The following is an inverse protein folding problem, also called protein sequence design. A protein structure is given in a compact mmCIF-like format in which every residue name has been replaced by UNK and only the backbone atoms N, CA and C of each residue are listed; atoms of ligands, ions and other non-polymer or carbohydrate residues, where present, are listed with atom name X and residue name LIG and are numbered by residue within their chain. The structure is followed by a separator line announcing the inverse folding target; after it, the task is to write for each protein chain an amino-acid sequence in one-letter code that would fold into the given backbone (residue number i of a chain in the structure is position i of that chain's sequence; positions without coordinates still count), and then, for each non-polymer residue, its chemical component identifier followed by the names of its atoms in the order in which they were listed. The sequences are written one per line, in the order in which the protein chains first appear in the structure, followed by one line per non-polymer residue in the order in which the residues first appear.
data_IF_725238770445
#
_entry.id   IF_725238770445
#
_cell.length_a   1.000
_cell.length_b   1.000
_cell.length_c   1.000
_cell.angle_alpha   90.00
_cell.angle_beta   90.00
_cell.angle_gamma   90.00
#
_symmetry.space_group_name_H-M   'P 1'
#
loop_
_entity.id
_entity.type
_entity.pdbx_description
1 polymer ?
#
# COMPACT_ATOMS: atom_id res chain seq x y z
N UNK A 1 16.90 6.23 5.63
CA UNK A 1 16.37 7.58 6.43
C UNK A 1 15.33 8.21 5.28
N UNK A 2 13.86 7.72 5.26
CA UNK A 2 12.52 8.25 4.77
C UNK A 2 12.91 10.00 4.11
N UNK A 3 13.47 10.52 2.98
CA UNK A 3 13.21 12.07 2.53
C UNK A 3 12.33 12.55 2.85
N UNK A 4 12.12 13.68 3.51
CA UNK A 4 10.92 14.51 3.17
C UNK A 4 10.53 14.76 1.87
N UNK A 5 9.46 14.46 1.01
CA UNK A 5 8.87 15.09 -0.17
C UNK A 5 8.67 16.33 -0.04
N UNK A 6 9.45 17.45 -0.90
CA UNK A 6 9.26 18.15 -1.63
C UNK A 6 8.07 18.98 -1.49
N UNK A 7 6.75 18.24 -2.04
CA UNK A 7 5.27 18.55 -1.82
C UNK A 7 4.57 18.06 -0.56
N UNK A 8 4.20 18.49 0.46
CA UNK A 8 3.57 17.59 1.51
C UNK A 8 2.47 16.49 1.01
N UNK A 9 1.30 17.50 0.31
CA UNK A 9 0.64 16.79 0.16
C UNK A 9 -0.28 17.00 -0.85
N UNK A 10 -0.40 15.87 -2.08
CA UNK A 10 -0.90 15.58 -3.41
C UNK A 10 -2.36 15.00 -2.57
N UNK A 11 -3.89 15.43 -2.66
CA UNK A 11 -4.50 14.23 -2.32
C UNK A 11 -5.48 13.91 -3.73
N UNK A 12 -5.85 12.80 -3.94
CA UNK A 12 -6.08 12.50 -5.25
C UNK A 12 -7.42 11.33 -5.31
N UNK A 13 -8.41 11.90 -5.73
CA UNK A 13 -9.48 11.42 -5.43
C UNK A 13 -10.02 10.44 -6.56
N UNK A 14 -10.60 9.04 -6.99
CA UNK A 14 -11.23 8.35 -8.12
C UNK A 14 -12.74 8.02 -7.33
N UNK A 15 -13.49 8.89 -8.31
CA UNK A 15 -14.55 8.75 -8.31
C UNK A 15 -15.11 7.50 -9.61
N UNK A 16 -16.41 6.52 -9.74
CA UNK A 16 -17.07 5.76 -10.04
C UNK A 16 -18.04 5.23 -9.88
N UNK A 17 -18.57 4.00 -10.84
CA UNK A 17 -20.02 3.75 -10.08
C UNK A 17 -19.62 1.95 -9.24
N UNK A 18 -20.32 2.10 -8.17
CA UNK A 18 -19.97 0.36 -8.14
C UNK A 18 -19.59 -0.45 -8.41
N UNK A 19 -18.83 -1.26 -8.53
CA UNK A 19 -18.08 -2.22 -9.40
C UNK A 19 -17.18 -1.70 -10.54
N UNK A 20 -17.01 -0.71 -10.46
CA UNK A 20 -15.91 -0.47 -11.85
C UNK A 20 -14.40 -0.96 -11.61
N UNK A 21 -14.01 -1.41 -10.44
CA UNK A 21 -12.81 -1.63 -10.03
C UNK A 21 -11.82 -0.73 -9.53
N UNK A 22 -12.55 0.07 -8.86
CA UNK A 22 -11.69 1.42 -7.90
C UNK A 22 -10.78 0.51 -6.94
N UNK A 23 -11.24 -0.08 -6.55
CA UNK A 23 -10.35 -0.91 -5.38
C UNK A 23 -9.22 -2.13 -6.26
N UNK A 24 -9.41 -2.20 -7.68
CA UNK A 24 -9.00 -3.18 -8.34
C UNK A 24 -7.32 -2.28 -9.22
N UNK A 25 -8.20 -0.95 -9.35
CA UNK A 25 -7.00 0.04 -9.61
C UNK A 25 -6.11 0.08 -8.91
N UNK A 26 -6.55 0.54 -7.65
CA UNK A 26 -5.42 1.02 -6.24
C UNK A 26 -4.40 -0.17 -6.29
N UNK A 27 -4.93 -1.61 -6.17
CA UNK A 27 -3.93 -2.63 -5.98
C UNK A 27 -2.86 -2.57 -7.32
N UNK A 28 -3.58 -2.41 -8.48
CA UNK A 28 -2.63 -2.37 -9.80
C UNK A 28 -1.59 -1.62 -9.74
N UNK A 29 -1.88 -0.28 -9.53
CA UNK A 29 -1.08 0.80 -9.13
C UNK A 29 0.00 0.60 -8.56
N UNK A 30 -0.39 -0.23 -7.38
CA UNK A 30 0.76 -0.51 -6.23
C UNK A 30 1.69 -1.82 -7.24
N UNK A 31 0.84 -2.61 -7.46
CA UNK A 31 1.44 -3.59 -8.29
C UNK A 31 2.84 -3.12 -9.76
N UNK A 32 2.18 -1.93 -10.01
CA UNK A 32 2.80 -1.10 -10.91
C UNK A 32 3.78 -0.87 -10.56
N UNK A 33 3.82 0.18 -9.43
CA UNK A 33 5.15 0.73 -8.40
C UNK A 33 6.08 0.12 -8.39
N UNK A 34 5.18 -1.30 -7.74
CA UNK A 34 6.31 -2.63 -7.28
C UNK A 34 7.09 -3.33 -8.37
N UNK A 35 6.98 -3.29 -9.58
CA UNK A 35 7.68 -3.17 -10.51
C UNK A 35 8.52 -2.40 -10.95
N UNK A 36 8.79 -1.12 -10.54
CA UNK A 36 9.15 0.09 -10.86
C UNK A 36 9.03 0.95 -12.22
N UNK A 37 7.72 0.19 -12.21
CA UNK A 37 7.25 1.18 -13.66
C UNK A 37 6.77 2.73 -13.74
N UNK A 38 6.23 2.55 -12.55
CA UNK A 38 5.40 3.72 -12.38
C UNK A 38 6.06 4.71 -10.40
N UNK A 39 6.11 5.64 -10.42
CA UNK A 39 6.39 6.54 -9.31
C UNK A 39 7.47 6.06 -8.93
N UNK A 40 8.45 6.48 -9.25
CA UNK A 40 9.97 6.50 -9.20
C UNK A 40 10.42 7.30 -7.84
N UNK A 41 9.73 8.28 -7.50
CA UNK A 41 9.48 9.18 -6.27
C UNK A 41 9.53 8.34 -5.24
N UNK A 42 8.83 7.95 -5.02
CA UNK A 42 8.09 7.42 -3.48
C UNK A 42 8.92 5.65 -3.37
N UNK A 43 9.56 6.21 -2.08
CA UNK A 43 10.39 4.95 -1.50
C UNK A 43 9.73 3.30 -1.09
N UNK A 44 8.22 3.86 -0.89
CA UNK A 44 7.01 3.12 -0.34
C UNK A 44 5.57 3.69 -0.39
N UNK A 45 4.91 2.59 -1.33
CA UNK A 45 3.48 2.18 -1.35
C UNK A 45 2.58 1.55 -0.37
N UNK A 46 1.52 1.76 0.38
CA UNK A 46 1.10 1.41 1.17
C UNK A 46 -0.43 1.29 0.85
N UNK A 47 -1.45 -0.22 1.05
CA UNK A 47 -2.84 0.10 -0.01
C UNK A 47 -2.92 -0.60 1.67
N UNK A 48 -4.17 0.43 2.09
CA UNK A 48 -5.34 0.33 2.98
C UNK A 48 -6.76 -0.62 2.49
N UNK A 49 -6.94 -1.61 2.86
CA UNK A 49 -8.26 -1.89 2.63
C UNK A 49 -8.99 -1.00 3.79
N UNK A 50 -10.02 -0.44 3.37
CA UNK A 50 -10.94 0.19 4.16
C UNK A 50 -12.21 -0.64 4.90
N UNK A 51 -12.09 -1.87 3.98
CA UNK A 51 -13.30 -2.71 4.41
C UNK A 51 -12.74 -3.59 5.90
N UNK A 52 -11.55 -3.55 6.09
CA UNK A 52 -10.84 -3.99 7.56
C UNK A 52 -10.98 -3.07 8.61
N UNK A 53 -11.30 -1.71 8.23
CA UNK A 53 -11.20 -0.65 9.62
C UNK A 53 -12.44 -0.83 10.15
N UNK A 54 -12.81 -1.89 10.57
CA UNK A 54 -13.85 -1.68 11.87
C UNK A 54 -14.04 -1.78 12.86
N UNK A 55 -15.05 -1.18 13.44
CA UNK A 55 -14.31 -0.72 15.24
C UNK A 55 -14.23 -2.02 15.99
N UNK A 56 -14.67 -3.32 15.44
CA UNK A 56 -14.04 -4.76 16.07
C UNK A 56 -12.49 -4.85 16.27
N UNK A 57 -11.66 -4.09 14.81
CA UNK A 57 -10.40 -3.96 14.71
C UNK A 57 -9.76 -3.55 14.94
N UNK A 58 -10.50 -1.91 15.60
CA UNK A 58 -10.29 -0.45 15.54
C UNK A 58 -10.99 0.09 16.89
N UNK A 59 -11.02 -0.32 17.77
CA UNK A 59 -12.10 0.37 18.89
C UNK A 59 -11.50 1.93 18.91
N UNK A 60 -12.59 2.41 19.31
CA UNK A 60 -12.45 3.93 19.38
C UNK A 60 -11.96 4.21 20.79
N UNK A 61 -11.27 5.54 20.79
CA UNK A 61 -10.72 6.31 21.80
C UNK A 61 -9.04 5.71 22.19
N UNK A 62 -8.57 5.09 20.82
CA UNK A 62 -7.21 4.38 20.40
C UNK A 62 -6.71 5.29 19.59
N UNK A 63 -5.38 6.18 20.13
CA UNK A 63 -4.61 6.66 18.99
C UNK A 63 -3.65 5.90 18.30
N UNK A 64 -4.15 5.03 16.79
CA UNK A 64 -3.15 5.04 15.81
C UNK A 64 -2.39 5.29 15.11
N UNK A 65 -1.02 5.15 15.26
CA UNK A 65 0.23 5.20 13.83
C UNK A 65 -0.13 4.64 13.07
N UNK A 66 0.41 5.26 11.84
CA UNK A 66 0.70 4.51 10.25
C UNK A 66 0.89 2.85 10.37
N UNK A 67 1.74 3.16 10.87
CA UNK A 67 2.29 1.62 10.66
C UNK A 67 1.51 0.11 11.77
N UNK A 68 0.41 0.77 12.93
CA UNK A 68 -0.03 0.04 13.53
C UNK A 68 -1.65 -0.36 12.30
N UNK A 69 -1.83 0.11 10.92
CA UNK A 69 -2.40 -0.38 10.19
C UNK A 69 -1.69 -1.30 9.56
N UNK A 70 -0.59 -1.19 8.94
CA UNK A 70 0.15 -2.10 8.37
C UNK A 70 0.03 -3.58 9.06
N UNK A 71 0.64 -3.56 10.40
CA UNK A 71 0.87 -4.67 11.24
C UNK A 71 -0.21 -5.44 11.12
N UNK A 72 -1.71 -5.22 11.28
CA UNK A 72 -2.41 -5.89 11.83
C UNK A 72 -3.37 -6.50 10.27
N UNK A 73 -2.97 -5.62 8.61
CA UNK A 73 -3.18 -6.39 7.53
C UNK A 73 -2.47 -7.68 7.16
N UNK A 74 -1.48 -7.57 8.05
CA UNK A 74 -0.60 -9.13 7.35
C UNK A 74 -1.25 -10.36 7.70
N UNK A 75 -2.30 -10.21 8.96
CA UNK A 75 -2.29 -11.42 9.37
C UNK A 75 -3.92 -11.99 8.60
N UNK A 76 -4.22 -11.57 7.27
CA UNK A 76 -5.31 -12.33 6.81
C UNK A 76 -5.13 -12.90 5.44
N UNK A 77 -3.97 -13.94 5.48
CA UNK A 77 -4.00 -14.68 4.50
C UNK A 77 -3.69 -14.23 2.92
N UNK A 78 -2.82 -13.66 2.80
CA UNK A 78 -1.52 -14.60 1.77
C UNK A 78 0.21 -13.78 1.81
N UNK A 79 0.99 -14.60 1.96
CA UNK A 79 2.18 -14.41 2.02
C UNK A 79 2.57 -13.85 0.48
N UNK A 80 2.95 -12.92 0.47
CA UNK A 80 3.41 -12.25 -0.48
C UNK A 80 4.34 -10.85 0.00
N UNK A 81 5.43 -10.11 -0.80
CA UNK A 81 5.67 -9.23 -0.31
C UNK A 81 6.54 -9.01 1.07
N UNK A 82 7.80 -9.83 1.39
CA UNK A 82 9.13 -9.67 1.38
C UNK A 82 10.28 -10.27 0.88
N UNK A 83 9.87 -11.48 0.64
CA UNK A 83 10.96 -12.03 -0.27
C UNK A 83 10.76 -11.40 -2.06
N UNK A 84 10.36 -10.82 -2.29
CA UNK A 84 10.48 -10.11 -3.69
C UNK A 84 11.05 -9.19 -3.65
N UNK A 85 11.69 -8.84 -2.85
CA UNK A 85 12.85 -7.51 -2.89
C UNK A 85 13.83 -8.55 -3.11
N UNK A 86 14.24 -9.61 -2.60
CA UNK A 86 15.68 -10.54 -2.87
C UNK A 86 15.17 -11.15 -4.55
N UNK A 87 14.22 -11.58 -4.72
CA UNK A 87 14.27 -11.96 -5.80
C UNK A 87 14.12 -11.24 -6.84
N UNK A 88 13.58 -9.99 -7.11
CA UNK A 88 13.59 -9.26 -7.84
C UNK A 88 15.21 -8.31 -8.26
N UNK A 89 15.95 -8.47 -7.32
CA UNK A 89 17.56 -7.88 -7.14
C UNK A 89 18.09 -9.22 -7.75
N UNK A 90 17.65 -10.14 -7.55
CA UNK A 90 18.61 -11.37 -8.38
C UNK A 90 18.42 -11.65 -9.42
N UNK A 91 17.15 -11.09 -10.21
CA UNK A 91 17.01 -11.51 -11.35
C UNK A 91 17.38 -9.77 -12.53
N UNK A 92 17.99 -9.09 -12.01
CA UNK A 92 19.00 -7.79 -12.67
C UNK A 92 20.25 -8.46 -12.61
N UNK A 93 20.77 -9.55 -12.65
CA UNK A 93 22.39 -9.80 -12.71
C UNK A 93 22.35 -11.06 -13.56
N UNK A 94 21.90 -11.08 -14.74
CA UNK A 94 22.84 -11.92 -15.48
C UNK A 94 22.23 -10.87 -17.16
#
# INVERSE_FOLDING_TARGET
MLEKCKNPRKKVLVLGRAGIGKSTFCRYVAYRWATGEIWPQYDLVVVIPLRSLTKDHYPCGTTYAPIDLLRKSSHRGNETTTRDRKEALQCSTK
#
